data_IF_726814579619
#
_entry.id   IF_726814579619
#
_cell.length_a   1.000
_cell.length_b   1.000
_cell.length_c   1.000
_cell.angle_alpha   90.00
_cell.angle_beta   90.00
_cell.angle_gamma   90.00
#
_symmetry.space_group_name_H-M   'P 1'
#
loop_
_entity.id
_entity.type
_entity.pdbx_description
1 polymer ?
#
# COMPACT_ATOMS: atom_id res chain seq x y z
N UNK A 1 -34.32 -10.94 -9.47
CA UNK A 1 -33.60 -11.68 -10.57
C UNK A 1 -32.11 -11.07 -11.05
N UNK A 2 -32.54 -10.15 -12.13
CA UNK A 2 -31.79 -9.62 -13.38
C UNK A 2 -30.55 -8.20 -12.85
N UNK A 3 -31.92 -7.68 -12.22
CA UNK A 3 -31.16 -6.61 -11.29
C UNK A 3 -30.15 -6.30 -9.68
N UNK A 4 -31.03 -8.09 -9.00
CA UNK A 4 -29.76 -7.57 -8.17
C UNK A 4 -28.74 -8.77 -8.38
N UNK A 5 -28.25 -9.05 -9.22
CA UNK A 5 -27.32 -9.76 -10.12
C UNK A 5 -26.21 -8.25 -10.56
N UNK A 6 -26.91 -7.83 -11.53
CA UNK A 6 -26.08 -6.21 -11.88
C UNK A 6 -25.19 -5.53 -10.69
N UNK A 7 -26.33 -5.27 -9.61
CA UNK A 7 -25.62 -4.37 -8.46
C UNK A 7 -24.57 -5.61 -7.83
N UNK A 8 -24.89 -6.64 -7.62
CA UNK A 8 -23.34 -7.09 -6.92
C UNK A 8 -22.75 -7.85 -7.66
N UNK A 9 -22.69 -7.75 -8.59
CA UNK A 9 -21.46 -7.53 -9.71
C UNK A 9 -20.67 -6.06 -9.81
N UNK A 10 -21.56 -5.09 -9.88
CA UNK A 10 -21.20 -3.89 -9.62
C UNK A 10 -20.41 -3.78 -8.86
N UNK A 11 -20.75 -4.35 -7.41
CA UNK A 11 -20.02 -3.84 -6.16
C UNK A 11 -18.91 -4.82 -6.13
N UNK A 12 -18.85 -6.02 -6.67
CA UNK A 12 -17.35 -6.93 -6.85
C UNK A 12 -16.60 -6.36 -7.71
N UNK A 13 -16.87 -5.79 -8.92
CA UNK A 13 -15.47 -5.17 -10.01
C UNK A 13 -14.87 -4.00 -9.71
N UNK A 14 -16.01 -3.08 -8.10
CA UNK A 14 -15.41 -1.67 -7.69
C UNK A 14 -14.61 -2.34 -6.48
N UNK A 15 -15.10 -2.95 -5.66
CA UNK A 15 -13.92 -3.89 -4.74
C UNK A 15 -12.68 -4.28 -5.51
N UNK A 16 -12.69 -5.43 -6.59
CA UNK A 16 -11.99 -5.85 -7.47
C UNK A 16 -10.88 -4.28 -7.71
N UNK A 17 -10.98 -3.13 -8.10
CA UNK A 17 -10.38 -1.81 -8.72
C UNK A 17 -10.06 -1.39 -7.55
N UNK A 18 -10.29 -1.22 -6.35
CA UNK A 18 -9.79 -1.08 -5.37
C UNK A 18 -8.74 -1.82 -4.75
N UNK A 19 -8.60 -3.03 -4.52
CA UNK A 19 -7.47 -3.81 -4.49
C UNK A 19 -6.54 -3.76 -5.17
N UNK A 20 -6.97 -3.95 -6.61
CA UNK A 20 -5.44 -4.12 -7.51
C UNK A 20 -5.18 -1.89 -7.66
N UNK A 21 -6.06 -1.24 -7.13
CA UNK A 21 -4.98 0.33 -6.88
C UNK A 21 -4.20 0.08 -5.40
N UNK A 22 -4.26 -0.78 -4.63
CA UNK A 22 -3.85 -0.73 -3.39
C UNK A 22 -2.75 -1.56 -3.96
N UNK A 23 -2.55 -2.32 -4.13
CA UNK A 23 -1.57 -3.96 -4.89
C UNK A 23 -0.54 -2.73 -5.26
N UNK A 24 -0.85 -1.92 -6.62
CA UNK A 24 -0.42 -1.05 -7.22
C UNK A 24 0.33 -0.36 -6.49
N UNK A 25 -0.07 1.11 -5.15
CA UNK A 25 0.61 1.83 -4.64
C UNK A 25 1.51 1.06 -3.80
N UNK A 26 1.09 -0.55 -3.18
CA UNK A 26 2.28 -1.10 -2.26
C UNK A 26 3.38 -1.73 -2.98
N UNK A 27 3.46 -2.01 -4.25
CA UNK A 27 4.30 -1.71 -5.07
C UNK A 27 5.31 -1.00 -5.40
N UNK A 28 4.56 0.05 -5.77
CA UNK A 28 5.52 1.70 -5.59
C UNK A 28 6.14 1.85 -4.58
N UNK A 29 5.75 1.99 -3.51
CA UNK A 29 6.34 2.35 -2.11
C UNK A 29 7.16 1.04 -1.80
N UNK A 30 7.61 -0.23 -2.18
CA UNK A 30 8.46 -1.12 -1.81
C UNK A 30 9.46 -0.38 -3.31
N UNK A 31 9.42 -0.34 -4.45
CA UNK A 31 10.23 -0.02 -5.40
C UNK A 31 10.82 1.49 -4.85
N UNK A 32 10.43 2.21 -4.36
CA UNK A 32 10.85 3.49 -4.04
C UNK A 32 11.50 3.40 -2.76
N UNK A 33 11.32 2.50 -1.91
CA UNK A 33 11.94 2.42 -0.35
C UNK A 33 12.87 1.32 -1.02
N UNK A 34 13.11 0.74 -1.79
CA UNK A 34 14.06 0.10 -2.45
C UNK A 34 15.13 0.60 -3.31
N UNK A 35 15.11 1.73 -3.67
CA UNK A 35 15.67 2.47 -4.30
C UNK A 35 16.33 3.60 -3.33
N UNK A 36 16.07 4.36 -2.52
CA UNK A 36 16.04 5.15 -1.95
C UNK A 36 17.24 4.40 0.01
N UNK A 37 16.52 3.24 -0.04
CA UNK A 37 17.01 3.03 1.78
C UNK A 37 17.55 1.25 1.31
N UNK A 38 17.83 1.14 -0.15
CA UNK A 38 18.11 -0.73 -0.27
C UNK A 38 17.68 -1.46 -0.36
N UNK A 39 17.92 -2.78 -0.50
CA UNK A 39 17.38 -4.40 -0.91
C UNK A 39 16.70 -4.71 0.73
N UNK A 40 17.47 -4.83 1.63
CA UNK A 40 16.96 -4.96 2.80
C UNK A 40 16.08 -3.90 3.13
N UNK A 41 15.63 -3.12 3.53
CA UNK A 41 14.60 -2.10 3.40
C UNK A 41 13.45 -2.70 3.08
N UNK A 42 13.20 -2.48 1.52
CA UNK A 42 12.43 -2.94 0.82
C UNK A 42 11.75 -4.29 1.18
N UNK A 43 12.42 -4.97 1.33
CA UNK A 43 11.87 -6.57 1.96
C UNK A 43 11.07 -6.31 3.51
N UNK A 44 12.16 -5.50 4.20
CA UNK A 44 10.98 -5.63 5.23
C UNK A 44 9.99 -4.55 5.25
N UNK A 45 10.16 -3.69 4.50
CA UNK A 45 8.40 -3.15 4.08
C UNK A 45 7.42 -3.71 3.48
N UNK A 46 7.28 -4.95 2.40
CA UNK A 46 6.89 -5.48 1.90
C UNK A 46 5.46 -6.12 2.92
N UNK A 47 5.66 -6.83 4.34
CA UNK A 47 5.03 -7.97 4.81
C UNK A 47 4.01 -6.66 5.88
N UNK A 48 4.94 -5.96 6.21
CA UNK A 48 4.34 -4.09 6.59
C UNK A 48 3.19 -3.50 6.00
N UNK A 49 3.08 -3.23 4.43
CA UNK A 49 2.33 -2.73 3.30
C UNK A 49 1.48 -3.38 3.37
N UNK A 50 1.63 -4.87 3.19
CA UNK A 50 0.23 -5.54 2.87
C UNK A 50 -0.80 -5.78 4.57
N UNK A 51 -0.29 -5.38 5.11
CA UNK A 51 -1.29 -5.23 6.16
C UNK A 51 -2.55 -4.16 6.33
N UNK A 52 -1.42 -2.54 5.66
CA UNK A 52 -2.71 -1.68 5.44
C UNK A 52 -3.50 -1.94 4.51
N UNK A 53 -4.89 -1.71 5.05
CA UNK A 53 -5.63 -1.93 4.26
C UNK A 53 -6.91 -0.01 3.82
N UNK A 54 -5.89 0.87 4.45
CA UNK A 54 -6.72 2.31 4.50
C UNK A 54 -5.84 2.78 2.82
N UNK A 55 -6.45 3.14 1.92
CA UNK A 55 -5.89 3.70 0.96
C UNK A 55 -5.48 4.80 1.48
N UNK A 56 -5.77 5.95 2.23
CA UNK A 56 -5.70 6.92 2.65
C UNK A 56 -4.22 7.04 3.67
N UNK A 57 -3.99 5.93 4.26
CA UNK A 57 -2.63 5.72 5.02
C UNK A 57 -1.39 5.17 3.97
N UNK A 58 -2.12 4.56 3.08
CA UNK A 58 -1.04 4.48 2.05
C UNK A 58 -0.54 5.07 0.78
N UNK A 59 -1.34 6.66 1.16
CA UNK A 59 -1.03 7.80 0.23
C UNK A 59 -0.42 9.23 1.47
N UNK A 60 -0.33 8.84 2.70
CA UNK A 60 0.35 9.17 3.58
C UNK A 60 1.81 8.53 3.43
N UNK A 61 1.94 7.57 3.78
CA UNK A 61 2.86 6.84 3.73
C UNK A 61 3.62 7.16 2.47
N UNK A 62 3.45 7.59 1.50
CA UNK A 62 4.20 7.81 0.27
C UNK A 62 4.63 8.86 0.72
N UNK A 63 4.15 9.97 1.03
CA UNK A 63 5.20 11.58 1.50
C UNK A 63 6.18 11.15 2.39
N UNK A 64 5.59 10.01 3.33
CA UNK A 64 6.45 10.06 4.98
C UNK A 64 7.82 9.17 4.40
N UNK A 65 7.64 8.19 3.20
CA UNK A 65 8.67 7.79 2.35
C UNK A 65 9.43 9.14 1.68
N UNK A 66 9.04 9.93 1.39
CA UNK A 66 10.12 11.00 1.08
C UNK A 66 10.81 11.77 1.81
N UNK A 67 10.04 12.12 3.03
CA UNK A 67 10.62 12.80 3.80
C UNK A 67 11.30 12.11 5.13
N UNK A 68 11.82 10.43 5.03
CA UNK A 68 11.96 10.41 6.06
C UNK A 68 13.76 10.13 5.73
N UNK A 69 15.02 10.59 6.41
CA UNK A 69 16.19 10.69 6.39
C UNK A 69 16.75 9.01 6.45
N UNK A 70 16.19 7.86 6.77
CA UNK A 70 16.85 6.85 6.47
C UNK A 70 15.94 5.82 6.55
N UNK A 71 16.30 4.39 6.38
CA UNK A 71 15.41 3.17 6.03
C UNK A 71 15.12 2.92 7.48
N UNK A 72 15.52 3.12 8.71
CA UNK A 72 15.06 2.50 10.26
C UNK A 72 13.83 4.38 10.29
N UNK A 73 13.70 5.14 10.18
CA UNK A 73 12.89 5.84 10.19
C UNK A 73 11.66 5.12 9.31
N UNK A 74 11.77 4.89 8.14
CA UNK A 74 11.13 4.70 7.58
C UNK A 74 10.41 3.71 7.94
N UNK A 75 10.78 2.42 8.49
CA UNK A 75 10.46 1.08 9.39
C UNK A 75 9.30 1.25 10.48
N UNK A 76 10.20 2.71 10.96
CA UNK A 76 9.23 2.69 12.09
C UNK A 76 8.11 3.09 11.93
N UNK A 77 7.88 4.27 11.11
CA UNK A 77 6.60 4.32 10.40
C UNK A 77 5.76 3.36 9.67
N UNK A 78 6.48 2.32 8.74
CA UNK A 78 5.60 1.36 8.96
C UNK A 78 4.97 0.66 9.44
N UNK A 79 5.16 0.34 10.75
CA UNK A 79 5.44 -0.12 11.89
C UNK A 79 4.26 0.17 12.50
N UNK A 80 3.81 1.46 12.67
CA UNK A 80 3.02 2.52 13.44
C UNK A 80 1.66 2.39 12.73
N UNK A 81 1.89 1.95 11.40
CA UNK A 81 0.50 1.89 10.65
C UNK A 81 0.30 0.85 10.15
N UNK A 82 0.49 -0.25 10.03
CA UNK A 82 0.62 -1.11 10.16
C UNK A 82 -0.17 -2.42 11.26
#
# INVERSE_FOLDING_TARGET
>A
MLADNVETWTDQWKQQGLEEGRETTRQILIRQARRRFGPEVAEQSQPLLARISDPDQLEELADQLLLSPDGDTWLTQLKRAS
#
